data_IF_909663446360
#
_entry.id   IF_909663446360
#
_cell.length_a   1.000
_cell.length_b   1.000
_cell.length_c   1.000
_cell.angle_alpha   90.00
_cell.angle_beta   90.00
_cell.angle_gamma   90.00
#
_symmetry.space_group_name_H-M   'P 1'
#
loop_
_entity.id
_entity.type
_entity.pdbx_description
1 polymer ?
#
# COMPACT_ATOMS: atom_id res chain seq x y z
N UNK A 1 -20.04 -30.53 32.06
CA UNK A 1 -21.58 -30.37 31.60
C UNK A 1 -21.61 -28.65 31.10
N UNK A 2 -21.66 -28.25 30.18
CA UNK A 2 -21.20 -26.97 29.47
C UNK A 2 -22.23 -26.63 29.09
N UNK A 3 -23.66 -25.88 29.25
CA UNK A 3 -24.72 -25.07 28.42
C UNK A 3 -24.57 -24.41 27.38
N UNK A 4 -24.36 -24.70 25.77
CA UNK A 4 -24.27 -23.64 25.40
C UNK A 4 -25.73 -23.11 24.74
N UNK A 5 -25.90 -22.04 25.26
CA UNK A 5 -27.28 -21.15 25.05
C UNK A 5 -27.49 -21.29 23.44
N UNK A 6 -28.85 -21.78 22.81
CA UNK A 6 -28.94 -21.83 21.56
C UNK A 6 -29.58 -20.20 21.54
N UNK A 7 -28.88 -18.96 20.46
CA UNK A 7 -29.85 -17.59 20.61
C UNK A 7 -29.25 -16.86 20.16
N UNK A 8 -27.61 -16.86 20.14
CA UNK A 8 -27.06 -16.60 18.93
C UNK A 8 -27.35 -16.44 17.54
N UNK A 9 -28.31 -16.14 16.57
CA UNK A 9 -27.92 -15.93 15.44
C UNK A 9 -26.78 -15.59 14.68
N UNK A 10 -25.46 -16.21 14.72
CA UNK A 10 -24.72 -16.02 14.08
C UNK A 10 -24.69 -14.57 12.95
N UNK A 11 -24.48 -13.63 13.73
CA UNK A 11 -24.79 -12.57 12.21
C UNK A 11 -23.47 -12.78 11.38
N UNK A 12 -23.78 -12.94 10.14
CA UNK A 12 -22.91 -13.02 9.02
C UNK A 12 -21.69 -12.32 9.08
N UNK A 13 -22.03 -10.92 9.37
CA UNK A 13 -21.39 -9.82 9.61
C UNK A 13 -19.82 -10.03 10.36
N UNK A 14 -20.41 -10.76 11.58
CA UNK A 14 -19.64 -10.47 12.59
C UNK A 14 -17.90 -11.19 12.55
N UNK A 15 -17.33 -11.81 11.24
CA UNK A 15 -16.41 -11.89 10.27
C UNK A 15 -15.73 -10.95 9.81
N UNK A 16 -16.02 -9.58 9.17
CA UNK A 16 -15.99 -8.59 8.04
C UNK A 16 -15.13 -7.21 9.00
N UNK A 17 -13.99 -7.82 9.16
CA UNK A 17 -13.20 -6.70 9.75
C UNK A 17 -12.30 -5.86 8.23
N UNK A 18 -13.79 -4.96 7.75
CA UNK A 18 -12.72 -4.05 6.65
C UNK A 18 -11.29 -3.35 7.02
N UNK A 19 -10.52 -4.65 7.11
CA UNK A 19 -8.65 -3.45 7.35
C UNK A 19 -9.04 -2.43 6.33
N UNK A 20 -9.00 -1.15 6.30
CA UNK A 20 -8.31 -0.30 5.73
C UNK A 20 -7.29 -0.24 4.46
N UNK A 21 -7.25 -0.26 3.66
CA UNK A 21 -5.63 -0.09 2.43
C UNK A 21 -4.69 0.83 3.50
N UNK A 22 -3.84 0.81 3.88
CA UNK A 22 -2.94 1.77 4.52
C UNK A 22 -1.94 1.71 3.12
N UNK A 23 -2.36 3.12 2.66
CA UNK A 23 -1.44 3.17 1.74
C UNK A 23 -1.03 4.94 2.22
N UNK A 24 0.03 5.06 2.08
CA UNK A 24 0.78 6.32 2.36
C UNK A 24 1.26 6.94 0.82
N UNK A 25 0.45 8.47 0.75
CA UNK A 25 0.85 9.03 0.02
C UNK A 25 1.92 10.12 0.32
N UNK A 26 3.23 10.11 -1.19
CA UNK A 26 4.09 11.42 -0.58
C UNK A 26 4.17 12.36 -1.62
N UNK A 27 3.84 13.31 -1.24
CA UNK A 27 3.83 14.40 -2.38
C UNK A 27 5.65 15.24 -2.23
N UNK A 28 5.93 15.64 -2.94
CA UNK A 28 7.20 16.30 -4.07
C UNK A 28 6.78 17.24 -4.36
N UNK A 29 7.57 18.50 -3.48
CA UNK A 29 7.99 20.00 -3.99
C UNK A 29 8.48 20.26 -5.55
N UNK A 30 9.24 19.08 -6.12
CA UNK A 30 9.74 19.21 -7.41
C UNK A 30 9.07 18.23 -8.11
N UNK A 31 9.18 18.92 -9.76
CA UNK A 31 8.56 18.18 -10.57
C UNK A 31 9.45 17.17 -11.89
N UNK A 32 8.92 15.83 -11.96
CA UNK A 32 9.01 14.63 -12.81
C UNK A 32 9.67 15.37 -14.14
N UNK A 33 10.58 14.98 -14.76
CA UNK A 33 10.61 15.51 -16.31
C UNK A 33 10.82 13.91 -16.79
N UNK A 34 11.49 12.64 -16.47
CA UNK A 34 11.63 11.82 -16.90
C UNK A 34 11.17 10.57 -15.83
N UNK A 35 11.22 8.94 -16.04
CA UNK A 35 11.09 7.75 -15.04
C UNK A 35 12.71 7.23 -15.85
N UNK A 36 13.40 7.40 -15.08
CA UNK A 36 14.74 5.91 -15.41
C UNK A 36 14.61 5.07 -15.34
N UNK A 37 13.34 4.41 -13.97
CA UNK A 37 13.52 3.20 -13.68
C UNK A 37 12.01 2.95 -13.41
N UNK A 38 11.30 1.83 -14.01
CA UNK A 38 10.17 1.34 -13.83
C UNK A 38 10.27 -0.20 -12.71
N UNK A 39 10.17 -0.83 -11.57
CA UNK A 39 10.37 -1.89 -11.25
C UNK A 39 9.03 -2.20 -10.50
N UNK A 40 8.62 -3.37 -10.25
CA UNK A 40 7.82 -3.90 -9.16
C UNK A 40 8.51 -5.12 -8.39
N UNK A 41 7.75 -4.52 -7.11
CA UNK A 41 8.64 -4.75 -5.75
C UNK A 41 7.79 -6.07 -5.10
N UNK A 42 8.10 -6.97 -4.72
CA UNK A 42 7.73 -8.14 -4.13
C UNK A 42 7.73 -8.06 -2.99
N UNK A 43 7.42 -8.28 -1.31
CA UNK A 43 8.07 -8.70 -0.51
C UNK A 43 6.69 -9.37 0.19
N UNK A 44 6.83 -10.41 0.66
CA UNK A 44 6.51 -11.70 1.79
C UNK A 44 5.41 -10.44 2.32
N UNK A 45 4.38 -10.87 2.79
CA UNK A 45 3.37 -10.18 3.61
C UNK A 45 3.11 -8.46 3.22
N UNK A 46 3.99 -8.03 2.49
CA UNK A 46 3.94 -6.75 2.08
C UNK A 46 2.63 -6.63 0.29
N UNK A 47 2.05 -6.03 0.73
CA UNK A 47 0.77 -5.50 -1.30
C UNK A 47 2.40 -5.49 -1.95
N UNK A 48 1.93 -6.28 -3.31
CA UNK A 48 2.55 -6.00 -4.45
C UNK A 48 2.76 -4.24 -4.54
N UNK A 49 3.97 -3.78 -4.96
CA UNK A 49 3.99 -2.32 -5.44
C UNK A 49 4.78 -1.73 -6.67
N UNK A 50 4.74 -0.49 -7.10
CA UNK A 50 6.10 0.19 -8.15
C UNK A 50 7.04 0.75 -7.57
N UNK A 51 7.90 0.77 -7.85
CA UNK A 51 8.87 1.97 -7.34
C UNK A 51 9.21 2.42 -8.65
N UNK A 52 9.26 3.41 -8.94
CA UNK A 52 10.33 4.62 -9.59
C UNK A 52 11.38 4.99 -9.58
N UNK A 53 12.38 5.07 -10.41
CA UNK A 53 13.85 6.45 -10.35
C UNK A 53 13.15 7.03 -11.15
N UNK A 54 13.14 8.18 -10.91
CA UNK A 54 12.50 9.66 -11.26
C UNK A 54 13.97 10.64 -11.68
N UNK A 55 14.25 11.35 -12.93
CA UNK A 55 14.89 12.62 -13.24
C UNK A 55 14.35 13.63 -12.70
N UNK A 56 14.47 14.18 -11.92
CA UNK A 56 13.74 16.16 -12.04
C UNK A 56 14.24 16.89 -12.26
N UNK A 57 13.24 17.61 -12.83
CA UNK A 57 13.44 19.28 -13.41
C UNK A 57 14.43 19.49 -12.61
N UNK A 58 15.01 20.75 -13.83
CA UNK A 58 16.13 21.51 -13.26
C UNK A 58 17.13 20.80 -11.85
N UNK A 59 17.19 19.53 -11.94
CA UNK A 59 18.33 18.82 -11.00
C UNK A 59 19.14 18.27 -12.09
N UNK A 60 20.61 18.09 -11.30
CA UNK A 60 21.31 17.32 -11.77
C UNK A 60 20.75 15.34 -11.68
N UNK A 61 21.29 14.68 -12.86
CA UNK A 61 21.26 12.98 -12.22
C UNK A 61 21.29 12.37 -10.83
N UNK A 62 21.95 13.27 -10.21
CA UNK A 62 22.59 12.72 -9.01
C UNK A 62 21.85 13.02 -7.89
N UNK A 63 20.31 13.83 -7.86
CA UNK A 63 19.41 13.92 -7.61
C UNK A 63 18.41 13.24 -7.80
N UNK A 64 18.35 12.24 -9.05
CA UNK A 64 17.21 10.89 -8.91
C UNK A 64 16.72 10.41 -7.82
N UNK A 65 15.74 9.93 -7.71
CA UNK A 65 15.17 9.32 -6.46
C UNK A 65 13.92 8.30 -7.09
#
# INVERSE_FOLDING_TARGET
>A
HTKILPGDEKDPSRGESKKAHTMVVTSFDKEAEYILVNRLIYRRGIPIYREYLVKWKNLPETEAS
#
